data_IF_228668632774
#
_entry.id   IF_228668632774
#
_cell.length_a   1.000
_cell.length_b   1.000
_cell.length_c   1.000
_cell.angle_alpha   90.00
_cell.angle_beta   90.00
_cell.angle_gamma   90.00
#
_symmetry.space_group_name_H-M   'P 1'
#
loop_
_entity.id
_entity.type
_entity.pdbx_description
1 polymer ?
#
# COMPACT_ATOMS: atom_id res chain seq x y z
N UNK A 1 -34.91 6.31 -12.65
CA UNK A 1 -33.57 4.77 -12.77
C UNK A 1 -32.58 5.30 -13.95
N UNK A 2 -31.33 6.00 -13.14
CA UNK A 2 -29.99 6.15 -14.42
C UNK A 2 -29.26 4.51 -14.37
N UNK A 3 -29.35 4.16 -15.68
CA UNK A 3 -28.69 2.86 -15.66
C UNK A 3 -27.60 2.83 -15.32
N UNK A 4 -27.13 1.73 -14.49
CA UNK A 4 -25.82 1.30 -14.69
C UNK A 4 -25.16 0.77 -15.82
N UNK A 5 -24.08 2.19 -15.96
CA UNK A 5 -23.61 2.05 -16.81
C UNK A 5 -22.41 0.37 -17.75
N UNK A 6 -22.14 -0.04 -18.81
CA UNK A 6 -21.25 -1.35 -19.23
C UNK A 6 -20.07 -1.20 -18.25
N UNK A 7 -19.74 -2.22 -17.28
CA UNK A 7 -18.69 -2.50 -16.52
C UNK A 7 -17.19 -2.42 -17.27
N UNK A 8 -16.45 -1.66 -16.94
CA UNK A 8 -15.35 -1.57 -17.60
C UNK A 8 -14.63 -2.32 -18.55
N UNK A 9 -13.61 -2.48 -19.35
CA UNK A 9 -12.52 -3.10 -19.87
C UNK A 9 -12.31 -4.39 -19.04
N UNK A 10 -11.33 -3.65 -18.03
CA UNK A 10 -10.27 -3.78 -16.32
C UNK A 10 -11.36 -4.29 -15.27
N UNK A 11 -12.39 -4.26 -15.37
CA UNK A 11 -13.58 -5.13 -14.36
C UNK A 11 -13.98 -6.27 -14.98
N UNK A 12 -14.34 -6.36 -16.40
CA UNK A 12 -14.39 -7.72 -17.29
C UNK A 12 -13.50 -8.48 -17.20
N UNK A 13 -11.96 -7.94 -17.42
CA UNK A 13 -11.05 -8.71 -17.27
C UNK A 13 -10.38 -9.16 -16.24
N UNK A 14 -10.61 -8.56 -15.07
CA UNK A 14 -10.45 -8.89 -13.44
C UNK A 14 -11.58 -9.92 -13.33
N UNK A 15 -12.34 -10.17 -13.54
CA UNK A 15 -14.13 -11.15 -13.41
C UNK A 15 -13.08 -12.68 -14.15
N UNK A 16 -13.13 -12.23 -15.29
CA UNK A 16 -12.20 -13.49 -16.45
C UNK A 16 -10.82 -14.27 -15.77
N UNK A 17 -10.18 -13.18 -15.28
CA UNK A 17 -8.65 -13.71 -14.78
C UNK A 17 -9.20 -14.17 -12.90
N UNK A 18 -10.26 -14.75 -12.79
CA UNK A 18 -10.32 -14.65 -11.03
C UNK A 18 -9.98 -13.16 -10.11
N UNK A 19 -9.76 -12.42 -10.81
CA UNK A 19 -9.57 -11.26 -9.88
C UNK A 19 -10.81 -10.74 -9.02
N UNK A 20 -10.92 -10.35 -7.74
CA UNK A 20 -11.74 -9.50 -6.80
C UNK A 20 -12.11 -7.92 -7.12
N UNK A 21 -10.98 -7.86 -8.30
CA UNK A 21 -11.35 -6.40 -8.27
C UNK A 21 -10.74 -5.77 -9.45
N UNK A 22 -11.06 -5.09 -10.37
CA UNK A 22 -9.92 -4.05 -11.36
C UNK A 22 -8.69 -3.68 -10.86
N UNK A 23 -8.88 -3.19 -9.57
CA UNK A 23 -7.61 -2.52 -9.20
C UNK A 23 -6.55 -3.67 -9.21
N UNK A 24 -6.23 -4.48 -9.38
CA UNK A 24 -5.13 -5.92 -9.32
C UNK A 24 -3.87 -5.53 -10.36
N UNK A 25 -4.47 -4.75 -11.75
CA UNK A 25 -4.24 -4.69 -12.83
C UNK A 25 -3.13 -3.60 -12.60
N UNK A 26 -3.13 -2.58 -11.39
CA UNK A 26 -2.92 -2.07 -11.30
C UNK A 26 -1.29 -2.24 -10.60
N UNK A 27 -1.42 -3.37 -9.24
CA UNK A 27 0.03 -4.01 -8.73
C UNK A 27 0.15 -4.90 -9.92
N UNK A 28 -0.26 -5.56 -10.93
CA UNK A 28 0.42 -6.63 -11.74
C UNK A 28 0.95 -5.26 -13.00
N UNK A 29 0.80 -4.27 -12.66
CA UNK A 29 1.57 -3.56 -13.47
C UNK A 29 2.98 -2.83 -12.92
N UNK A 30 2.61 -2.11 -12.13
CA UNK A 30 4.03 -2.40 -10.65
C UNK A 30 4.49 -2.96 -11.11
N UNK A 31 4.60 -4.37 -10.41
CA UNK A 31 5.08 -5.74 -9.97
C UNK A 31 5.87 -5.57 -11.31
N UNK A 32 5.36 -6.05 -12.30
CA UNK A 32 5.99 -6.43 -13.71
C UNK A 32 7.06 -4.69 -13.95
N UNK A 33 6.75 -3.81 -13.68
CA UNK A 33 7.92 -2.75 -13.71
C UNK A 33 8.93 -2.33 -12.99
N UNK A 34 8.22 -2.87 -11.22
CA UNK A 34 9.90 -2.34 -10.61
C UNK A 34 9.92 -3.53 -9.50
N UNK A 35 9.34 -4.77 -9.97
CA UNK A 35 9.78 -6.03 -9.51
C UNK A 35 10.09 -5.67 -7.73
N UNK A 36 8.79 -5.44 -7.46
CA UNK A 36 8.69 -4.84 -6.18
C UNK A 36 8.62 -5.90 -5.46
N UNK A 37 7.83 -7.17 -5.06
CA UNK A 37 8.11 -8.01 -4.25
C UNK A 37 8.58 -9.54 -4.83
N UNK A 38 9.76 -10.13 -4.07
CA UNK A 38 10.42 -10.82 -4.45
C UNK A 38 10.12 -12.64 -3.96
N UNK A 39 9.92 -13.28 -4.49
CA UNK A 39 9.76 -14.89 -4.03
C UNK A 39 9.91 -15.11 -2.43
N UNK A 40 9.15 -15.05 -2.15
CA UNK A 40 9.13 -15.37 0.15
C UNK A 40 9.56 -13.88 0.98
N UNK A 41 9.06 -12.81 0.06
CA UNK A 41 8.88 -11.63 1.05
C UNK A 41 8.13 -11.95 2.25
N UNK A 42 7.95 -10.68 2.93
CA UNK A 42 6.92 -10.05 4.03
C UNK A 42 6.43 -8.73 3.05
N UNK A 43 4.53 -8.57 3.02
CA UNK A 43 4.16 -7.73 1.97
C UNK A 43 3.19 -7.35 3.24
N UNK A 44 3.37 -6.42 3.11
CA UNK A 44 2.33 -5.55 4.13
C UNK A 44 1.22 -4.68 3.07
N UNK A 45 -0.02 -4.97 3.48
CA UNK A 45 -1.05 -4.54 2.60
C UNK A 45 -2.39 -3.21 2.78
N UNK A 46 -1.77 -2.03 3.05
CA UNK A 46 -2.50 -0.97 3.62
C UNK A 46 -4.15 -0.74 2.96
N UNK A 47 -5.17 -0.74 3.33
CA UNK A 47 -6.26 -0.53 2.24
C UNK A 47 -7.01 -1.65 1.82
N UNK A 48 -6.81 -3.05 2.18
CA UNK A 48 -6.25 -4.14 1.16
C UNK A 48 -7.90 -4.72 0.47
N UNK A 49 -9.01 -4.06 1.14
CA UNK A 49 -10.28 -4.53 0.97
C UNK A 49 -10.58 -3.91 -0.59
N UNK A 50 -10.94 -4.89 -1.51
CA UNK A 50 -11.39 -6.30 -1.63
C UNK A 50 -11.01 -7.60 -1.26
N UNK A 51 -9.23 -6.98 -1.36
CA UNK A 51 -8.75 -8.62 -1.63
C UNK A 51 -8.04 -8.64 -2.67
N UNK A 52 -7.79 -7.54 -3.70
CA UNK A 52 -7.07 -7.90 -5.41
C UNK A 52 -5.90 -7.57 -5.11
N UNK A 53 -5.18 -7.19 -4.14
CA UNK A 53 -4.25 -6.79 -4.08
C UNK A 53 -3.03 -8.28 -3.11
N UNK A 54 -3.66 -8.13 -2.30
CA UNK A 54 -3.42 -9.55 -1.68
C UNK A 54 -3.43 -10.50 -2.17
N UNK A 55 -4.10 -11.13 -3.37
CA UNK A 55 -3.75 -11.78 -4.77
C UNK A 55 -3.12 -12.28 -4.88
N UNK A 56 -2.24 -10.48 -5.79
CA UNK A 56 -1.10 -10.16 -6.72
C UNK A 56 0.29 -10.51 -5.72
N UNK A 57 0.08 -10.41 -4.57
CA UNK A 57 0.96 -10.13 -3.48
C UNK A 57 1.30 -11.45 -3.41
N UNK A 58 0.54 -12.41 -3.22
CA UNK A 58 0.63 -14.22 -2.50
C UNK A 58 1.19 -15.13 -3.92
N UNK A 59 0.58 -14.37 -4.88
CA UNK A 59 1.25 -15.12 -6.42
C UNK A 59 2.83 -14.43 -6.39
N UNK A 60 2.82 -13.49 -6.05
CA UNK A 60 4.57 -12.57 -6.65
C UNK A 60 5.40 -13.54 -5.18
N UNK A 61 4.72 -14.28 -3.88
CA UNK A 61 5.66 -15.03 -3.28
C UNK A 61 6.31 -16.49 -4.01
N UNK A 62 5.46 -16.58 -5.22
CA UNK A 62 5.87 -18.17 -5.68
C UNK A 62 5.51 -19.13 -5.06
N UNK A 63 6.03 -20.31 -5.34
CA UNK A 63 5.32 -21.49 -4.67
C UNK A 63 5.89 -21.38 -3.17
N UNK A 64 4.59 -22.36 -2.20
CA UNK A 64 4.61 -22.47 -1.15
C UNK A 64 5.69 -22.95 -0.17
N UNK A 65 7.08 -23.58 -1.51
CA UNK A 65 8.28 -23.56 -0.27
C UNK A 65 9.02 -22.53 -0.44
N UNK A 66 8.61 -21.70 -0.98
CA UNK A 66 9.63 -19.89 -0.77
C UNK A 66 9.28 -19.56 0.27
N UNK A 67 8.27 -19.52 1.33
CA UNK A 67 7.73 -19.12 2.48
C UNK A 67 7.16 -17.83 1.85
N UNK A 68 7.31 -17.25 3.10
CA UNK A 68 6.78 -15.39 2.68
C UNK A 68 5.73 -15.07 3.65
N UNK A 69 4.92 -14.18 3.81
CA UNK A 69 3.83 -13.92 4.33
C UNK A 69 2.90 -12.55 3.51
N UNK A 70 1.69 -12.43 3.46
CA UNK A 70 0.94 -11.08 3.11
C UNK A 70 -0.01 -10.89 4.16
N UNK A 71 -0.16 -9.98 4.81
CA UNK A 71 -0.90 -9.11 5.59
C UNK A 71 -1.39 -8.03 4.99
N UNK A 72 -2.71 -8.17 4.88
CA UNK A 72 -4.15 -7.09 4.71
C UNK A 72 -4.02 -5.98 6.05
N UNK A 73 -4.19 -5.45 5.62
CA UNK A 73 -5.56 -4.25 6.88
C UNK A 73 -6.46 -3.57 6.46
N UNK A 74 -7.68 -3.41 6.79
CA UNK A 74 -8.47 -2.87 6.62
C UNK A 74 -9.49 -2.56 7.42
N UNK A 75 -9.87 -1.42 7.00
CA UNK A 75 -11.23 -0.81 8.10
C UNK A 75 -11.88 -1.85 7.78
N UNK A 76 -12.63 -2.67 6.93
CA UNK A 76 -13.35 -3.51 6.35
C UNK A 76 -12.97 -4.42 6.41
N UNK A 77 -13.89 -5.36 7.54
CA UNK A 77 -13.55 -6.87 7.18
C UNK A 77 -13.63 -7.55 5.59
N UNK A 78 -12.30 -8.08 5.38
CA UNK A 78 -12.09 -9.07 4.38
C UNK A 78 -11.60 -10.33 4.23
N UNK A 79 -12.69 -11.04 3.42
CA UNK A 79 -12.89 -12.40 3.28
C UNK A 79 -11.75 -12.98 2.57
N UNK A 80 -10.73 -13.43 2.92
CA UNK A 80 -9.30 -13.71 2.05
C UNK A 80 -10.03 -14.84 0.54
N UNK A 81 -9.51 -14.14 -1.01
CA UNK A 81 -10.14 -14.66 -1.56
C UNK A 81 -9.43 -15.98 -1.88
N UNK A 82 -10.47 -16.74 -2.25
CA UNK A 82 -9.85 -18.07 -2.54
C UNK A 82 -8.87 -19.03 -3.61
N UNK A 83 -8.90 -18.09 -4.53
CA UNK A 83 -8.01 -18.17 -6.03
C UNK A 83 -7.10 -17.24 -5.87
N UNK A 84 -5.97 -17.22 -6.11
CA UNK A 84 -4.47 -16.79 -6.06
C UNK A 84 -4.00 -16.57 -4.52
N UNK A 85 -4.93 -16.95 -2.83
CA UNK A 85 -4.47 -16.60 -2.12
C UNK A 85 -4.24 -18.23 -1.16
N UNK A 86 -3.08 -18.25 -0.49
CA UNK A 86 -2.91 -19.67 -0.10
C UNK A 86 -2.89 -19.89 2.21
N UNK A 87 -2.09 -20.17 1.72
CA UNK A 87 -2.04 -19.66 3.78
C UNK A 87 -0.91 -18.79 4.33
N UNK A 88 -0.84 -18.51 3.47
CA UNK A 88 0.36 -17.37 3.81
C UNK A 88 -0.14 -16.34 3.81
N UNK A 89 -1.54 -15.70 3.42
CA UNK A 89 -2.00 -14.69 3.47
C UNK A 89 -2.72 -14.33 4.81
N UNK A 90 -2.70 -13.54 6.01
CA UNK A 90 -3.56 -13.10 6.95
C UNK A 90 -4.30 -11.55 6.42
N UNK A 91 -5.81 -11.40 7.20
CA UNK A 91 -6.13 -10.08 7.28
C UNK A 91 -7.02 -9.96 8.50
N UNK A 92 -6.41 -8.36 8.71
CA UNK A 92 -6.48 -8.19 9.78
C UNK A 92 -7.99 -6.63 9.74
N UNK A 93 -8.62 -6.40 10.78
CA UNK A 93 -9.99 -5.39 10.70
C UNK A 93 -9.38 -4.72 11.10
N UNK A 94 -8.99 -3.11 11.00
CA UNK A 94 -8.42 -2.10 11.69
C UNK A 94 -8.24 -1.33 11.17
N UNK A 95 -8.48 0.30 11.91
CA UNK A 95 -8.35 1.49 10.93
C UNK A 95 -6.71 1.75 11.28
N UNK A 96 -5.67 1.54 10.01
CA UNK A 96 -4.92 2.14 9.50
C UNK A 96 -4.31 3.25 10.02
N UNK A 97 -5.24 4.33 10.49
CA UNK A 97 -5.08 5.88 11.17
C UNK A 97 -4.65 5.97 12.61
N UNK A 98 -5.18 5.02 13.20
CA UNK A 98 -5.21 4.47 14.61
C UNK A 98 -4.05 3.48 15.29
N UNK A 99 -3.64 2.85 13.78
CA UNK A 99 -2.44 1.69 14.02
C UNK A 99 -1.41 1.72 14.66
N UNK A 100 -1.00 1.24 15.99
CA UNK A 100 -0.13 1.14 16.71
C UNK A 100 0.91 0.39 15.57
N UNK A 101 2.07 1.13 16.02
CA UNK A 101 3.22 0.62 14.94
C UNK A 101 3.33 -0.97 15.33
N UNK A 102 3.55 -0.94 16.81
CA UNK A 102 4.00 -2.22 17.54
C UNK A 102 3.07 -3.73 17.44
N UNK A 103 1.53 -2.91 17.13
CA UNK A 103 0.92 -4.05 16.87
C UNK A 103 1.33 -4.23 15.51
N UNK A 104 1.37 -3.56 14.12
CA UNK A 104 1.98 -4.12 13.00
C UNK A 104 2.89 -4.69 12.32
N UNK A 105 3.88 -4.58 13.62
CA UNK A 105 5.40 -5.21 13.82
C UNK A 105 4.77 -6.38 14.24
N UNK A 106 4.24 -6.81 14.82
CA UNK A 106 3.88 -7.92 15.68
C UNK A 106 3.12 -9.12 14.88
N UNK A 107 2.52 -8.61 13.55
CA UNK A 107 2.13 -8.96 12.05
C UNK A 107 2.90 -9.58 11.55
N UNK A 108 4.16 -9.52 11.37
CA UNK A 108 5.61 -9.65 10.47
C UNK A 108 6.59 -11.03 11.00
N UNK A 109 6.52 -11.46 10.18
CA UNK A 109 7.65 -13.25 10.95
C UNK A 109 8.70 -12.29 11.61
N UNK A 110 8.43 -12.61 12.79
CA UNK A 110 9.76 -12.49 14.13
C UNK A 110 9.75 -11.09 14.57
N UNK A 111 8.73 -10.55 14.13
CA UNK A 111 8.78 -8.92 14.67
C UNK A 111 9.50 -7.72 13.86
N UNK A 112 10.56 -8.82 12.67
CA UNK A 112 11.15 -7.65 11.87
C UNK A 112 11.10 -6.99 10.23
N UNK A 113 9.72 -6.78 10.86
CA UNK A 113 8.87 -5.90 9.81
C UNK A 113 8.69 -6.24 8.47
N UNK A 114 8.76 -5.85 7.60
CA UNK A 114 8.01 -6.30 6.35
C UNK A 114 9.31 -5.84 4.73
N UNK A 115 9.44 -6.91 4.47
CA UNK A 115 10.12 -6.44 2.66
C UNK A 115 9.72 -5.46 1.99
N UNK A 116 8.33 -5.43 1.86
CA UNK A 116 7.31 -4.83 0.69
C UNK A 116 6.01 -4.35 1.87
N UNK A 117 5.71 -2.84 1.66
CA UNK A 117 4.55 -2.32 1.99
C UNK A 117 3.91 -1.64 0.72
N UNK A 118 2.61 -1.90 0.81
CA UNK A 118 1.88 -1.31 -0.36
C UNK A 118 0.86 -0.56 0.58
N UNK A 119 0.17 0.62 -0.22
CA UNK A 119 -1.15 1.04 0.25
C UNK A 119 -1.85 1.64 -0.71
N UNK A 120 -2.71 0.91 -0.96
CA UNK A 120 -4.33 1.42 -2.12
C UNK A 120 -5.11 1.96 -0.95
N UNK A 121 -4.81 2.59 0.31
CA UNK A 121 -5.85 3.34 0.72
C UNK A 121 -6.89 4.20 -0.28
N UNK A 122 -8.05 4.88 0.44
CA UNK A 122 -9.10 5.97 -0.57
C UNK A 122 -9.82 6.49 0.31
N UNK A 123 -9.75 7.65 1.18
CA UNK A 123 -10.39 8.41 1.43
C UNK A 123 -12.45 8.02 1.18
N UNK A 124 -12.91 8.37 1.93
CA UNK A 124 -14.32 8.48 1.36
C UNK A 124 -14.34 10.06 0.39
N UNK A 125 -14.43 9.91 -0.40
CA UNK A 125 -14.60 11.04 -1.71
C UNK A 125 -15.97 11.39 -1.85
N UNK A 126 -15.51 13.18 -1.04
CA UNK A 126 -16.46 13.86 -1.22
C UNK A 126 -17.45 14.75 -2.29
N UNK A 127 -16.02 14.95 -3.37
CA UNK A 127 -16.43 15.49 -4.81
C UNK A 127 -15.61 16.71 -4.82
N UNK A 128 -15.16 17.14 -3.41
CA UNK A 128 -14.19 18.57 -3.92
C UNK A 128 -12.83 18.10 -3.44
N UNK A 129 -12.64 18.48 -5.09
CA UNK A 129 -10.90 17.73 -5.86
C UNK A 129 -9.79 18.06 -4.30
N UNK A 130 -9.57 19.59 -4.00
CA UNK A 130 -8.42 19.82 -2.70
C UNK A 130 -9.05 19.38 -1.31
N UNK A 131 -10.03 18.58 -0.98
CA UNK A 131 -10.27 18.20 0.43
C UNK A 131 -9.73 16.66 -0.25
N UNK A 132 -9.99 15.90 -1.18
CA UNK A 132 -9.96 14.80 -1.28
C UNK A 132 -9.05 14.49 -1.22
N UNK A 133 -7.74 15.34 -2.44
CA UNK A 133 -6.63 15.41 -2.11
C UNK A 133 -5.82 15.04 -0.74
N UNK A 134 -6.04 16.59 -0.19
CA UNK A 134 -5.40 16.79 1.14
C UNK A 134 -5.95 15.28 2.21
N UNK A 135 -6.76 14.33 2.21
CA UNK A 135 -7.30 13.37 2.72
C UNK A 135 -6.39 12.53 2.46
N UNK A 136 -6.45 12.03 1.36
CA UNK A 136 -5.55 11.27 0.06
C UNK A 136 -4.11 10.91 0.78
N UNK A 137 -3.43 12.80 1.11
CA UNK A 137 -1.83 13.08 1.30
C UNK A 137 -1.82 12.83 2.91
N UNK A 138 -3.06 12.68 3.18
CA UNK A 138 -2.90 12.21 5.48
C UNK A 138 -2.88 10.42 5.13
N UNK A 139 -3.57 9.84 4.31
CA UNK A 139 -3.44 8.20 4.19
C UNK A 139 -2.17 7.88 3.84
N UNK A 140 -1.77 8.54 2.92
CA UNK A 140 -0.22 8.18 2.19
C UNK A 140 0.77 9.10 3.24
N UNK A 141 0.73 10.05 3.97
CA UNK A 141 1.20 10.35 5.21
C UNK A 141 1.52 9.29 6.50
N UNK A 142 0.08 8.43 6.62
CA UNK A 142 0.42 7.32 7.34
C UNK A 142 1.48 6.46 6.98
N UNK A 143 0.93 5.86 5.90
CA UNK A 143 1.55 4.81 5.48
C UNK A 143 3.16 4.76 5.59
N UNK A 144 3.67 6.25 4.91
CA UNK A 144 5.21 6.54 4.70
C UNK A 144 5.32 6.33 6.57
N UNK A 145 5.26 7.01 7.04
CA UNK A 145 5.64 6.96 8.95
C UNK A 145 5.46 5.58 9.69
N UNK A 146 4.52 4.81 9.10
CA UNK A 146 4.65 3.83 9.48
C UNK A 146 5.51 2.55 9.00
N UNK A 147 5.96 3.12 7.33
CA UNK A 147 7.35 2.47 6.74
C UNK A 147 8.59 3.06 7.52
N UNK A 148 9.11 4.07 7.65
CA UNK A 148 10.22 4.88 7.97
C UNK A 148 10.14 5.03 9.33
N UNK A 149 9.30 4.71 9.96
CA UNK A 149 9.25 5.39 11.56
C UNK A 149 8.98 7.21 11.82
N UNK A 150 9.61 7.35 13.04
CA UNK A 150 9.15 8.49 13.36
C UNK A 150 10.84 9.52 12.32
N UNK A 151 10.61 10.42 11.97
CA UNK A 151 11.41 10.92 11.44
C UNK A 151 11.09 11.93 9.95
N UNK A 152 10.50 12.87 10.33
CA UNK A 152 10.02 14.13 8.93
C UNK A 152 9.07 14.57 8.22
N UNK A 153 7.78 14.70 8.77
CA UNK A 153 7.08 15.92 8.03
C UNK A 153 7.71 16.85 9.45
N UNK A 154 7.67 18.20 8.94
CA UNK A 154 8.16 19.08 10.23
C UNK A 154 6.78 19.03 10.48
N UNK A 155 5.86 18.61 11.80
CA UNK A 155 5.09 19.15 12.88
C UNK A 155 5.45 20.54 13.55
N UNK A 156 4.74 21.32 13.43
CA UNK A 156 4.77 22.53 14.42
C UNK A 156 4.33 22.47 15.59
N UNK A 157 4.61 21.02 16.52
CA UNK A 157 4.10 20.94 17.64
C UNK A 157 5.26 20.13 18.18
N UNK A 158 6.17 20.69 18.88
CA UNK A 158 6.95 20.11 20.00
C UNK A 158 6.22 19.77 21.17
N UNK A 159 5.59 18.31 21.22
CA UNK A 159 5.50 17.84 22.86
C UNK A 159 5.10 16.68 22.16
N UNK A 160 6.55 15.28 22.22
CA UNK A 160 5.76 14.00 22.59
C UNK A 160 7.31 13.05 22.63
N UNK A 161 7.24 12.76 24.32
CA UNK A 161 8.38 12.01 24.62
C UNK A 161 9.61 11.33 24.27
N UNK A 162 10.61 10.99 24.28
CA UNK A 162 11.77 10.63 23.71
C UNK A 162 11.73 9.03 24.24
N UNK A 163 11.35 7.79 23.93
CA UNK A 163 11.48 6.67 24.39
C UNK A 163 12.32 6.52 23.11
N UNK A 164 14.02 5.79 23.44
CA UNK A 164 14.87 5.10 23.50
C UNK A 164 14.64 3.80 22.48
N UNK A 165 14.55 3.41 21.58
CA UNK A 165 15.12 2.23 21.36
C UNK A 165 15.84 2.28 19.49
N UNK A 166 16.75 1.51 20.17
CA UNK A 166 17.80 1.01 19.34
C UNK A 166 17.34 0.23 18.09
N UNK A 167 16.76 0.17 16.64
CA UNK A 167 17.03 -0.26 15.62
C UNK A 167 15.85 0.10 14.56
N UNK A 168 16.26 0.84 13.63
CA UNK A 168 15.37 1.73 12.60
C UNK A 168 13.85 1.36 12.97
N UNK A 169 13.19 2.32 13.24
CA UNK A 169 11.85 2.76 13.81
C UNK A 169 11.31 2.18 13.21
N UNK A 170 10.82 2.35 11.39
CA UNK A 170 9.96 1.83 10.57
C UNK A 170 9.38 0.82 10.99
N UNK A 171 8.65 0.09 10.22
CA UNK A 171 7.97 -1.51 9.64
C UNK A 171 8.54 -2.04 8.40
N UNK A 172 9.33 -1.03 7.25
CA UNK A 172 9.81 -0.97 6.59
C UNK A 172 11.24 -1.64 6.76
N UNK A 173 11.57 -2.82 6.45
CA UNK A 173 12.88 -3.46 6.26
C UNK A 173 14.00 -2.50 5.62
N UNK A 174 15.13 -2.34 5.59
CA UNK A 174 16.46 -1.80 5.14
C UNK A 174 16.63 -2.53 3.96
N UNK A 175 15.97 -1.74 2.98
CA UNK A 175 16.67 -2.19 0.88
C UNK A 175 14.59 -2.23 0.96
N UNK A 176 13.94 -2.34 1.68
CA UNK A 176 12.52 -2.49 1.06
C UNK A 176 11.59 -1.52 0.61
N UNK A 177 10.61 -2.08 -0.10
CA UNK A 177 9.62 -1.21 -1.23
C UNK A 177 8.58 -1.00 -0.62
N UNK A 178 8.28 0.65 -0.79
CA UNK A 178 6.78 1.02 -0.66
C UNK A 178 5.97 1.37 -1.78
N UNK A 179 4.79 1.43 -1.89
CA UNK A 179 3.67 2.05 -2.86
C UNK A 179 3.11 2.88 -2.13
N UNK A 180 2.77 3.51 -2.68
CA UNK A 180 1.36 4.88 -1.84
C UNK A 180 1.00 5.29 -3.02
N UNK A 181 -0.76 4.70 -2.99
CA UNK A 181 -1.83 5.39 -3.62
C UNK A 181 -2.28 7.12 -3.08
N UNK A 182 -2.02 8.14 -3.99
CA UNK A 182 -2.52 9.37 -3.87
C UNK A 182 -3.16 9.88 -4.97
N UNK A 183 -4.10 10.75 -4.74
CA UNK A 183 -4.43 11.83 -5.70
C UNK A 183 -3.72 13.16 -5.95
N UNK A 184 -3.69 13.19 -6.93
CA UNK A 184 -3.15 14.12 -7.47
C UNK A 184 -3.53 15.60 -7.52
N UNK A 185 -2.45 16.45 -6.92
CA UNK A 185 -2.29 17.66 -6.37
C UNK A 185 -0.99 18.30 -7.00
N UNK A 186 -1.05 19.85 -6.05
CA UNK A 186 0.50 20.53 -6.26
C UNK A 186 1.63 19.65 -4.64
N UNK A 187 0.33 19.46 -3.77
CA UNK A 187 1.62 18.80 -2.60
C UNK A 187 2.19 17.28 -2.65
N UNK A 188 1.52 16.63 -3.83
CA UNK A 188 1.82 15.76 -3.99
C UNK A 188 3.18 15.78 -4.28
N UNK A 189 3.98 17.09 -5.00
CA UNK A 189 5.91 16.93 -5.70
C UNK A 189 6.24 16.77 -4.38
N UNK A 190 6.09 17.55 -2.99
CA UNK A 190 6.87 17.75 -1.69
C UNK A 190 6.81 16.00 -1.29
N UNK A 191 5.68 14.99 -0.94
CA UNK A 191 5.42 14.39 -0.61
C UNK A 191 6.93 13.30 -1.39
N UNK A 192 6.86 13.18 -3.13
CA UNK A 192 7.77 12.73 -3.71
C UNK A 192 9.17 13.19 -3.18
N UNK A 193 9.64 14.28 -3.31
CA UNK A 193 11.14 14.59 -2.86
C UNK A 193 11.02 14.09 -1.30
N UNK A 194 10.68 13.92 -0.70
CA UNK A 194 10.33 13.42 0.81
C UNK A 194 11.06 11.81 0.68
N UNK A 195 10.42 11.53 -0.10
CA UNK A 195 10.74 10.05 -0.26
C UNK A 195 11.92 9.71 -1.18
N UNK A 196 12.74 10.42 -2.29
CA UNK A 196 14.02 10.24 -2.55
C UNK A 196 14.83 10.60 -1.54
N UNK A 197 14.63 11.18 -0.63
CA UNK A 197 16.14 11.52 0.44
C UNK A 197 15.98 10.14 1.56
N UNK A 198 15.00 9.43 1.40
CA UNK A 198 14.86 7.92 2.25
C UNK A 198 15.22 6.45 1.58
N UNK A 199 14.74 6.72 0.38
CA UNK A 199 14.83 5.87 -1.14
C UNK A 199 15.83 5.65 -1.73
N UNK A 200 16.43 4.22 -2.39
CA UNK A 200 17.43 4.45 -3.59
C UNK A 200 16.83 5.72 -4.96
N UNK A 201 14.83 5.02 -5.06
CA UNK A 201 15.23 5.68 -6.24
C UNK A 201 12.96 5.56 -5.76
N UNK A 202 12.52 6.96 -6.24
CA UNK A 202 11.57 7.19 -6.12
C UNK A 202 10.66 7.40 -7.56
N UNK A 203 9.98 6.68 -7.65
CA UNK A 203 9.05 7.16 -9.15
C UNK A 203 7.37 6.97 -9.37
N UNK A 204 6.84 8.20 -10.01
CA UNK A 204 5.49 8.10 -9.91
C UNK A 204 4.63 7.27 -10.96
N UNK A 205 3.81 7.04 -11.07
CA UNK A 205 3.26 6.08 -12.08
C UNK A 205 1.41 6.11 -12.12
N UNK A 206 1.00 6.61 -12.90
CA UNK A 206 -0.42 6.42 -13.40
C UNK A 206 -0.52 5.03 -14.28
N UNK A 207 -1.10 4.04 -13.35
CA UNK A 207 -1.18 2.59 -13.80
C UNK A 207 -2.44 2.79 -14.85
N UNK A 208 -2.10 1.84 -16.35
CA UNK A 208 -3.37 1.85 -17.31
C UNK A 208 -5.02 1.28 -16.97
N UNK A 209 -4.57 0.48 -15.72
CA UNK A 209 -6.16 0.39 -15.47
C UNK A 209 -6.80 1.24 -14.12
N UNK A 210 -6.14 3.08 -13.94
CA UNK A 210 -6.67 4.15 -13.34
C UNK A 210 -7.62 4.71 -14.25
N UNK A 211 -9.38 4.45 -13.89
CA UNK A 211 -9.55 5.66 -14.67
C UNK A 211 -9.80 6.92 -15.24
N UNK A 212 -10.13 7.11 -17.00
CA UNK A 212 -9.51 8.22 -16.89
C UNK A 212 -10.19 9.91 -16.12
N UNK A 213 -11.18 9.41 -15.61
CA UNK A 213 -11.72 10.40 -14.65
C UNK A 213 -10.92 10.71 -13.47
N UNK A 214 -10.28 9.64 -12.90
CA UNK A 214 -9.60 9.60 -11.60
C UNK A 214 -8.37 10.45 -11.53
N UNK A 215 -7.94 11.07 -10.44
CA UNK A 215 -6.82 11.79 -10.19
C UNK A 215 -5.64 10.84 -9.26
N UNK A 216 -5.68 10.13 -9.80
CA UNK A 216 -5.13 8.34 -8.73
C UNK A 216 -3.93 8.34 -9.36
N UNK A 217 -2.45 8.49 -8.95
CA UNK A 217 -1.25 8.28 -9.32
C UNK A 217 -0.77 7.12 -8.04
N UNK A 218 0.41 6.49 -7.61
CA UNK A 218 1.19 6.18 -7.35
C UNK A 218 2.38 6.59 -7.29
N UNK A 219 2.92 6.48 -5.90
CA UNK A 219 4.60 7.04 -5.32
C UNK A 219 5.07 5.59 -4.95
N UNK A 220 5.93 4.99 -6.50
CA UNK A 220 6.90 3.93 -5.84
C UNK A 220 7.87 4.17 -5.40
N UNK A 221 8.58 3.57 -4.23
CA UNK A 221 9.77 3.93 -3.44
C UNK A 221 10.97 2.23 -3.37
N UNK A 222 11.64 2.50 -3.66
CA UNK A 222 12.79 0.91 -3.66
C UNK A 222 13.50 1.12 -3.08
N UNK A 223 13.90 0.63 -2.25
CA UNK A 223 15.35 0.32 -1.39
C UNK A 223 15.56 1.44 -0.32
N UNK A 224 14.42 1.44 0.25
CA UNK A 224 14.62 2.14 1.72
C UNK A 224 16.56 1.90 2.33
N UNK A 225 16.98 3.26 2.44
CA UNK A 225 18.42 3.47 2.70
C UNK A 225 18.61 3.23 4.16
#
# INVERSE_FOLDING_TARGET
MSGAGSPDFFYREALRLGYVARSAFKLLQMQKQYKLITPGASVLDLGCAPGAWLQVACQSLGPLEKGGVVVGIDVKKVKIPNLYCDSRVRTVCADVMNLLKDQARALSPQGKGFSVMLSDMCPSVSGITSKDAALSCELGGKALSLAVGKSILPSSDESIPEENNSGGDGLLQRGGNLVIKLLESGDTQEFGQFCKLRFKKASWIRPKATRSSSREIYLVCQGLK
#
